data_IF_005929440785
#
_entry.id   IF_005929440785
#
_cell.length_a   1.000
_cell.length_b   1.000
_cell.length_c   1.000
_cell.angle_alpha   90.00
_cell.angle_beta   90.00
_cell.angle_gamma   90.00
#
_symmetry.space_group_name_H-M   'P 1'
#
loop_
_entity.id
_entity.type
_entity.pdbx_description
1 polymer ?
#
# COMPACT_ATOMS: atom_id res chain seq x y z
N UNK A 1 10.16 -8.21 -0.23
CA UNK A 1 8.62 -7.55 -1.12
C UNK A 1 9.90 -6.10 -1.88
N UNK A 2 10.81 -5.28 -1.88
CA UNK A 2 11.17 -4.22 -2.86
C UNK A 2 11.21 -5.00 -4.00
N UNK A 3 12.04 -6.45 -4.18
CA UNK A 3 12.53 -7.13 -5.20
C UNK A 3 11.41 -7.29 -6.29
N UNK A 4 10.49 -7.86 -5.83
CA UNK A 4 9.16 -7.92 -6.40
C UNK A 4 8.66 -6.59 -7.14
N UNK A 5 8.18 -5.31 -6.93
CA UNK A 5 8.34 -4.03 -7.12
C UNK A 5 9.55 -3.92 -8.30
N UNK A 6 10.56 -3.61 -7.66
CA UNK A 6 11.66 -3.45 -9.45
C UNK A 6 11.60 -4.37 -10.26
N UNK A 7 11.22 -5.86 -10.05
CA UNK A 7 10.75 -6.96 -11.03
C UNK A 7 9.62 -6.16 -11.37
N UNK A 8 9.00 -5.98 -11.29
CA UNK A 8 7.59 -5.73 -12.09
C UNK A 8 8.08 -4.12 -12.61
N UNK A 9 8.80 -3.02 -12.10
CA UNK A 9 9.04 -1.73 -12.77
C UNK A 9 9.71 -1.65 -13.78
N UNK A 10 10.55 -2.63 -13.82
CA UNK A 10 12.12 -3.47 -15.01
C UNK A 10 11.79 -3.03 -16.53
N UNK A 11 10.45 -3.89 -17.11
CA UNK A 11 10.08 -3.36 -18.36
C UNK A 11 9.69 -2.15 -18.20
N UNK A 12 8.84 -1.52 -18.07
CA UNK A 12 8.27 -0.26 -18.08
C UNK A 12 9.51 1.04 -17.83
N UNK A 13 10.45 1.04 -17.37
CA UNK A 13 11.86 1.31 -17.09
C UNK A 13 12.63 1.27 -18.12
N UNK A 14 12.68 0.55 -19.15
CA UNK A 14 13.49 -0.01 -20.51
C UNK A 14 12.56 0.57 -21.34
N UNK A 15 11.13 -0.01 -21.44
CA UNK A 15 10.60 0.68 -22.56
C UNK A 15 10.55 2.25 -22.96
N UNK A 16 10.09 2.56 -21.54
CA UNK A 16 10.06 4.54 -21.59
C UNK A 16 11.63 5.31 -21.45
N UNK A 17 12.95 4.32 -20.98
CA UNK A 17 13.71 4.91 -21.00
C UNK A 17 13.78 5.84 -19.60
N UNK A 18 13.44 5.44 -19.16
CA UNK A 18 13.15 6.45 -17.40
C UNK A 18 13.90 5.29 -16.19
N UNK A 19 14.39 5.97 -15.46
CA UNK A 19 15.15 5.51 -14.06
C UNK A 19 13.85 5.08 -13.38
N UNK A 20 14.26 4.13 -12.52
CA UNK A 20 13.46 3.62 -11.29
C UNK A 20 14.04 4.05 -9.95
N UNK A 21 13.25 4.70 -9.52
CA UNK A 21 14.18 5.70 -8.13
C UNK A 21 13.24 4.70 -6.83
N UNK A 22 13.52 4.50 -5.96
CA UNK A 22 13.38 3.60 -4.57
C UNK A 22 13.40 4.93 -3.82
N UNK A 23 12.04 4.93 -3.19
CA UNK A 23 11.10 5.36 -2.00
C UNK A 23 10.94 4.82 -1.07
N UNK A 24 11.54 4.52 -0.36
CA UNK A 24 11.43 3.93 1.10
C UNK A 24 9.68 4.10 1.77
N UNK A 25 9.24 5.07 1.76
CA UNK A 25 8.10 5.27 2.01
C UNK A 25 6.62 4.75 1.54
N UNK A 26 7.05 3.81 0.63
CA UNK A 26 5.86 3.28 -0.43
C UNK A 26 6.07 1.69 -0.22
N UNK A 27 7.20 1.67 0.86
CA UNK A 27 7.17 -0.24 0.71
C UNK A 27 6.49 -0.75 1.87
N UNK A 28 5.96 -1.93 1.77
CA UNK A 28 5.02 -2.44 2.14
C UNK A 28 5.19 -2.71 3.74
N UNK A 29 3.64 -2.99 4.51
CA UNK A 29 3.55 -2.90 5.43
C UNK A 29 4.75 -3.08 6.51
N UNK A 30 5.24 -2.85 7.80
CA UNK A 30 5.99 -2.79 8.62
C UNK A 30 5.34 -4.09 9.65
N UNK A 31 5.91 -5.31 9.60
CA UNK A 31 5.19 -6.21 9.94
C UNK A 31 5.98 -6.52 11.28
N UNK A 32 5.36 -6.86 12.71
CA UNK A 32 6.46 -7.42 14.10
C UNK A 32 6.53 -8.64 13.56
N UNK A 33 6.35 -9.73 12.78
CA UNK A 33 6.82 -11.07 13.05
C UNK A 33 7.59 -11.24 11.93
N UNK A 34 8.98 -11.28 12.52
CA UNK A 34 10.12 -12.19 11.29
C UNK A 34 10.02 -13.36 10.98
N UNK A 35 9.12 -14.12 11.57
CA UNK A 35 9.21 -15.40 10.92
C UNK A 35 7.84 -15.38 9.82
N UNK A 36 8.06 -16.21 8.34
CA UNK A 36 6.87 -15.77 7.65
C UNK A 36 6.06 -16.18 8.35
N UNK A 37 6.25 -17.86 8.40
CA UNK A 37 4.82 -18.75 8.41
C UNK A 37 3.41 -17.70 9.68
N UNK A 38 4.46 -17.73 10.27
CA UNK A 38 3.50 -16.74 11.60
C UNK A 38 3.49 -15.02 10.67
N UNK A 39 4.03 -14.22 10.38
CA UNK A 39 3.70 -13.25 9.43
C UNK A 39 2.57 -13.78 8.91
N UNK A 40 2.17 -14.83 8.01
CA UNK A 40 1.06 -14.90 7.44
C UNK A 40 -0.54 -15.09 7.84
N UNK A 41 -0.08 -15.64 9.65
CA UNK A 41 -1.36 -15.60 10.37
C UNK A 41 -1.25 -14.58 10.81
N UNK A 42 -0.40 -13.74 10.85
CA UNK A 42 -0.87 -11.95 11.73
C UNK A 42 -1.53 -11.40 10.60
N UNK A 43 -1.16 -11.48 9.22
CA UNK A 43 -1.65 -10.75 8.30
C UNK A 43 -3.28 -11.14 7.89
N UNK A 44 -3.63 -12.36 8.11
CA UNK A 44 -4.82 -12.98 8.04
C UNK A 44 -6.02 -12.61 8.94
N UNK A 45 -5.43 -12.33 10.16
CA UNK A 45 -6.25 -11.63 11.23
C UNK A 45 -6.29 -10.21 11.33
N UNK A 46 -5.09 -9.34 11.12
CA UNK A 46 -5.10 -7.80 11.24
C UNK A 46 -5.78 -7.23 9.30
N UNK A 47 -5.78 -7.94 8.44
CA UNK A 47 -6.69 -7.46 7.16
C UNK A 47 -7.80 -7.21 7.22
N UNK A 48 -8.33 -7.94 7.87
CA UNK A 48 -10.14 -7.51 8.07
C UNK A 48 -10.47 -6.05 9.02
N UNK A 49 -9.43 -6.39 9.78
CA UNK A 49 -10.10 -4.86 10.75
C UNK A 49 -10.23 -3.20 10.37
N UNK A 50 -10.08 -2.78 11.25
CA UNK A 50 -10.25 -1.12 11.30
C UNK A 50 -8.66 -0.65 11.76
N UNK A 51 -7.89 0.43 11.39
CA UNK A 51 -6.77 0.19 11.39
C UNK A 51 -6.83 0.99 13.13
N UNK A 52 -7.71 1.31 13.89
CA UNK A 52 -7.92 0.86 15.76
C UNK A 52 -7.44 -0.15 16.01
N UNK A 53 -8.45 -1.55 15.81
CA UNK A 53 -7.99 -2.82 15.97
C UNK A 53 -6.74 -3.42 15.55
N UNK A 54 -5.99 -3.23 14.24
CA UNK A 54 -4.59 -3.58 14.26
C UNK A 54 -3.76 -2.96 15.07
N UNK A 55 -3.97 -1.70 15.68
CA UNK A 55 -2.96 -1.20 16.64
C UNK A 55 -3.01 -1.68 17.98
N UNK A 56 -4.11 -2.11 18.08
CA UNK A 56 -5.07 -2.78 20.00
C UNK A 56 -4.56 -4.41 19.78
N UNK A 57 -4.38 -5.36 18.65
CA UNK A 57 -3.80 -6.65 18.30
C UNK A 57 -2.59 -6.96 18.81
N UNK A 58 -2.43 -7.70 19.75
CA UNK A 58 -1.24 -8.17 20.69
C UNK A 58 0.18 -7.81 20.31
N UNK A 59 0.02 -8.29 19.05
CA UNK A 59 1.41 -8.38 18.45
C UNK A 59 1.81 -7.18 17.71
N UNK A 60 0.78 -6.30 16.99
CA UNK A 60 0.89 -5.38 16.66
C UNK A 60 1.18 -4.21 17.99
N UNK A 61 0.31 -3.96 19.28
CA UNK A 61 0.89 -2.87 20.26
C UNK A 61 1.94 -3.40 21.09
N UNK A 62 2.51 -4.57 20.79
CA UNK A 62 3.59 -5.09 21.88
C UNK A 62 4.93 -4.75 20.88
N UNK A 63 4.51 -4.87 19.54
CA UNK A 63 5.74 -4.50 18.54
C UNK A 63 6.09 -2.83 18.29
N UNK A 64 5.03 -1.75 19.12
CA UNK A 64 5.31 -0.49 19.28
C UNK A 64 5.68 -0.27 18.02
N UNK A 65 5.36 -0.63 16.81
CA UNK A 65 5.35 -0.06 15.05
C UNK A 65 4.05 1.18 15.04
N UNK A 66 4.30 2.09 14.33
CA UNK A 66 3.31 3.64 14.51
C UNK A 66 3.14 2.85 13.19
N UNK A 67 1.81 2.56 13.08
CA UNK A 67 1.33 2.11 12.00
C UNK A 67 0.59 3.65 11.38
N UNK A 68 0.39 4.60 12.15
CA UNK A 68 0.00 5.92 11.68
C UNK A 68 0.66 6.76 11.26
N UNK A 69 1.80 6.62 11.66
CA UNK A 69 3.35 7.33 11.18
C UNK A 69 3.34 6.95 9.89
N UNK A 70 3.61 6.06 9.55
CA UNK A 70 3.81 4.69 8.56
C UNK A 70 2.63 4.97 7.18
N UNK A 71 0.95 5.34 7.57
CA UNK A 71 0.22 5.75 6.64
C UNK A 71 0.22 7.46 6.27
N UNK A 72 0.21 8.55 7.33
CA UNK A 72 0.83 9.52 7.08
C UNK A 72 2.18 9.73 5.85
N UNK A 73 2.93 9.21 6.81
CA UNK A 73 4.42 9.14 5.58
C UNK A 73 4.08 8.86 4.00
N UNK A 74 3.19 8.00 3.62
CA UNK A 74 2.64 7.71 2.15
C UNK A 74 2.18 8.95 1.73
N UNK A 75 1.14 9.22 2.67
CA UNK A 75 0.27 10.54 2.13
C UNK A 75 1.22 11.60 1.98
N UNK A 76 2.05 11.88 2.64
CA UNK A 76 3.26 13.01 2.54
C UNK A 76 3.99 12.83 0.96
N UNK A 77 4.13 11.96 0.97
CA UNK A 77 4.99 11.12 -0.42
C UNK A 77 4.18 11.69 -1.49
N UNK A 78 2.79 11.01 -1.50
CA UNK A 78 2.17 11.25 -2.38
C UNK A 78 1.74 12.95 -2.93
N UNK A 79 1.69 13.36 -1.71
CA UNK A 79 1.17 14.87 -1.50
C UNK A 79 2.53 15.71 -1.90
N UNK A 80 3.57 15.31 -1.96
CA UNK A 80 5.19 16.56 -2.50
C UNK A 80 5.47 15.67 -4.14
N UNK A 81 4.57 14.82 -4.53
CA UNK A 81 4.47 14.78 -6.07
C UNK A 81 4.01 16.16 -7.03
N UNK A 82 4.85 16.25 -7.95
CA UNK A 82 4.73 17.46 -9.09
C UNK A 82 4.69 17.30 -10.36
N UNK A 83 5.26 15.81 -10.63
CA UNK A 83 4.89 15.31 -11.59
C UNK A 83 3.52 14.25 -12.21
N UNK A 84 3.82 13.60 -13.33
CA UNK A 84 3.18 12.36 -13.50
C UNK A 84 3.74 11.25 -12.57
N UNK A 85 3.47 10.06 -12.41
CA UNK A 85 4.53 9.62 -11.26
C UNK A 85 3.75 7.77 -11.70
N UNK A 86 4.35 6.73 -12.14
CA UNK A 86 4.32 5.17 -11.65
C UNK A 86 4.48 5.05 -10.52
N UNK A 87 4.02 4.86 -9.79
CA UNK A 87 4.56 3.95 -8.62
C UNK A 87 4.07 2.41 -8.27
N UNK A 88 4.94 1.82 -8.41
CA UNK A 88 4.89 0.33 -8.08
C UNK A 88 5.32 -0.03 -6.49
N UNK A 89 4.02 -0.29 -5.98
CA UNK A 89 3.89 -0.55 -4.64
C UNK A 89 2.99 -2.06 -3.94
N UNK A 90 2.68 -1.85 -3.11
CA UNK A 90 2.06 -3.09 -2.42
C UNK A 90 0.37 -2.67 -2.16
N UNK A 91 0.11 -3.99 -1.71
CA UNK A 91 -1.38 -4.39 -1.84
C UNK A 91 -1.67 -3.35 -0.55
N UNK A 92 -0.76 -3.41 0.54
CA UNK A 92 -1.79 -1.94 1.73
C UNK A 92 -1.02 -0.45 1.54
N UNK A 93 0.07 -0.69 1.05
CA UNK A 93 -0.28 0.75 0.45
C UNK A 93 -1.27 1.76 -0.18
N UNK A 94 -1.55 0.37 -1.45
CA UNK A 94 -2.51 1.12 -2.10
C UNK A 94 -3.96 1.52 -1.00
N UNK A 95 -4.26 0.27 -0.46
CA UNK A 95 -5.57 0.49 0.65
C UNK A 95 -5.43 1.22 1.83
N UNK A 96 -3.82 2.11 1.81
CA UNK A 96 -3.83 3.19 2.92
C UNK A 96 -4.31 4.28 2.70
N UNK A 97 -3.58 4.59 1.66
CA UNK A 97 -4.21 5.60 0.22
C UNK A 97 -5.57 5.97 0.03
N UNK A 98 -6.20 4.47 -0.48
CA UNK A 98 -7.65 4.47 -1.08
C UNK A 98 -8.97 5.02 0.39
N UNK A 99 -8.18 3.73 1.73
CA UNK A 99 -9.08 4.29 2.53
C UNK A 99 -9.15 5.49 3.03
N UNK A 100 -7.86 6.05 3.11
CA UNK A 100 -7.90 7.71 3.70
C UNK A 100 -9.08 8.71 2.41
N UNK A 101 -8.90 8.29 1.60
CA UNK A 101 -9.22 9.57 0.59
C UNK A 101 -11.07 8.65 0.53
N UNK A 102 -11.09 7.58 0.98
CA UNK A 102 -12.55 7.19 1.12
C UNK A 102 -13.39 7.26 2.36
N UNK A 103 -12.82 8.26 3.44
CA UNK A 103 -12.33 8.68 4.62
C UNK A 103 -13.12 7.12 5.44
N UNK A 104 -12.69 5.89 4.93
CA UNK A 104 -12.67 5.00 5.74
C UNK A 104 -11.75 4.23 6.94
N UNK A 105 -12.07 3.78 7.63
CA UNK A 105 -10.92 2.64 8.60
C UNK A 105 -10.58 1.88 8.60
N UNK A 106 -11.18 0.89 7.78
CA UNK A 106 -10.57 -0.37 6.72
C UNK A 106 -9.21 -0.31 6.41
N UNK A 107 -8.59 -1.05 7.28
CA UNK A 107 -6.93 -1.95 6.95
C UNK A 107 -7.50 -1.84 5.18
N UNK A 108 -8.49 -2.74 4.81
CA UNK A 108 -8.45 -3.01 3.14
C UNK A 108 -9.56 -2.67 2.85
N UNK A 109 -9.74 -1.35 2.29
CA UNK A 109 -10.92 -0.99 1.47
C UNK A 109 -11.75 -1.66 0.31
N UNK A 110 -10.70 -2.33 -0.16
CA UNK A 110 -10.88 -3.29 -1.88
C UNK A 110 -9.61 -4.21 -1.79
N UNK A 111 -9.71 -5.32 -2.67
CA UNK A 111 -8.64 -5.93 -3.12
C UNK A 111 -7.99 -5.69 -4.33
N UNK A 112 -6.74 -4.83 -4.40
CA UNK A 112 -6.27 -4.45 -5.92
C UNK A 112 -5.48 -5.85 -6.24
N UNK A 113 -5.87 -6.26 -7.26
CA UNK A 113 -5.34 -7.50 -8.25
C UNK A 113 -3.29 -7.36 -8.70
N UNK A 114 -3.04 -8.21 -8.49
CA UNK A 114 -0.99 -8.01 -9.18
C UNK A 114 -1.55 -7.27 -10.54
N UNK A 115 -0.49 -6.08 -10.79
CA UNK A 115 -0.73 -5.46 -12.17
C UNK A 115 -1.63 -4.31 -12.01
N UNK A 116 -2.57 -4.51 -11.18
CA UNK A 116 -3.94 -3.80 -11.56
C UNK A 116 -3.30 -2.24 -11.20
N UNK A 117 -4.23 -1.31 -11.95
CA UNK A 117 -3.68 0.28 -12.04
C UNK A 117 -4.83 1.45 -11.11
N UNK A 118 -4.46 1.69 -9.88
CA UNK A 118 -5.40 2.31 -9.23
C UNK A 118 -4.84 4.16 -9.40
N UNK A 119 -5.82 4.58 -10.14
CA UNK A 119 -5.28 5.93 -11.10
C UNK A 119 -5.97 7.47 -9.85
N UNK A 120 -5.08 7.75 -9.65
CA UNK A 120 -5.21 9.39 -8.76
C UNK A 120 -4.65 10.22 -9.34
N UNK A 121 -5.48 11.62 -9.00
CA UNK A 121 -5.09 12.83 -9.23
C UNK A 121 -4.69 13.83 -8.11
N UNK A 122 -3.86 14.61 -8.60
CA UNK A 122 -3.12 15.75 -7.42
C UNK A 122 -3.52 17.31 -8.12
N UNK A 123 -4.27 17.55 -7.64
CA UNK A 123 -4.24 18.95 -7.78
C UNK A 123 -4.82 19.79 -6.69
N UNK A 124 -3.52 21.04 -6.42
CA UNK A 124 -3.30 21.91 -5.33
C UNK A 124 -3.44 21.74 -3.76
N UNK A 125 -2.71 20.36 -4.11
CA UNK A 125 -2.44 19.61 -2.72
C UNK A 125 -3.79 18.71 -2.47
N UNK A 126 -4.47 18.39 -3.23
CA UNK A 126 -5.49 17.36 -2.87
C UNK A 126 -5.10 16.59 -4.01
N UNK A 127 -5.86 15.50 -3.33
CA UNK A 127 -5.47 14.14 -3.90
C UNK A 127 -7.14 13.53 -4.31
N UNK A 128 -6.97 12.38 -5.16
CA UNK A 128 -8.51 12.57 -5.89
C UNK A 128 -8.34 11.18 -6.44
N UNK A 129 -9.17 10.29 -6.20
CA UNK A 129 -8.96 8.97 -6.84
C UNK A 129 -10.20 9.28 -7.96
N UNK A 130 -9.53 8.76 -9.51
CA UNK A 130 -10.20 8.69 -10.63
C UNK A 130 -10.77 7.38 -11.16
N UNK A 131 -10.02 6.63 -10.73
CA UNK A 131 -10.29 4.56 -10.77
C UNK A 131 -9.68 4.28 -9.71
N UNK A 132 -10.20 2.78 -9.46
CA UNK A 132 -9.52 1.80 -8.49
C UNK A 132 -9.17 0.79 -10.02
N UNK A 133 -8.49 0.42 -9.50
CA UNK A 133 -7.61 -0.95 -10.44
C UNK A 133 -8.49 -2.09 -10.37
N UNK A 134 -8.52 -3.07 -10.80
CA UNK A 134 -9.11 -4.52 -11.26
C UNK A 134 -9.03 -5.07 -9.44
N UNK A 135 -10.24 -5.76 -8.93
CA UNK A 135 -9.98 -6.52 -7.53
C UNK A 135 -9.34 -7.72 -8.06
N UNK A 136 -8.61 -8.58 -7.28
CA UNK A 136 -8.28 -9.83 -7.09
C UNK A 136 -9.64 -10.98 -7.31
N UNK A 137 -9.73 -11.69 -8.02
CA UNK A 137 -10.70 -12.34 -8.42
C UNK A 137 -10.61 -13.83 -7.58
N UNK A 138 -11.22 -13.79 -6.23
CA UNK A 138 -11.22 -14.77 -5.29
C UNK A 138 -11.80 -16.35 -5.48
N UNK A 139 -11.30 -16.55 -6.84
CA UNK A 139 -12.00 -18.05 -6.86
C UNK A 139 -11.83 -19.07 -5.74
N UNK A 140 -12.47 -18.84 -4.50
CA UNK A 140 -12.82 -19.67 -3.58
C UNK A 140 -12.92 -20.95 -4.63
N UNK A 141 -12.09 -21.92 -4.39
CA UNK A 141 -12.02 -23.65 -4.66
C UNK A 141 -11.98 -23.96 -3.16
#
# INVERSE_FOLDING_TARGET
PLNRCIETAEPFSKINNKKINIENRVVEIPSPIKNLKKRVVWLKRVLPLTWNELISDKESRDSKIDYFLWRDNILKFFLSLNKDTFIFTHYLVINSVVSHLKKSDKVVFFNPDNTSLTHLSLSDKKLKIISLGDEASTLIN
#
